data_IF_862151703651
#
_entry.id   IF_862151703651
#
_cell.length_a   1.000
_cell.length_b   1.000
_cell.length_c   1.000
_cell.angle_alpha   90.00
_cell.angle_beta   90.00
_cell.angle_gamma   90.00
#
_symmetry.space_group_name_H-M   'P 1'
#
loop_
_entity.id
_entity.type
_entity.pdbx_description
1 polymer ?
#
# COMPACT_ATOMS: atom_id res chain seq x y z
N UNK A 1 -27.15 9.12 -17.52
CA UNK A 1 -27.62 9.44 -17.79
C UNK A 1 -27.54 10.50 -18.77
N UNK A 2 -27.94 10.96 -19.67
CA UNK A 2 -27.92 12.32 -20.39
C UNK A 2 -28.16 13.52 -19.96
N UNK A 3 -29.36 13.34 -19.21
CA UNK A 3 -30.36 14.38 -19.70
C UNK A 3 -30.75 14.93 -18.43
N UNK A 4 -30.26 14.73 -17.03
CA UNK A 4 -30.52 14.66 -15.56
C UNK A 4 -29.54 15.24 -14.85
N UNK A 5 -29.04 16.11 -14.39
CA UNK A 5 -28.63 16.69 -12.71
C UNK A 5 -28.36 15.82 -11.78
N UNK A 6 -27.15 14.97 -11.51
CA UNK A 6 -27.82 14.45 -10.03
C UNK A 6 -26.60 14.65 -9.37
N UNK A 7 -26.47 14.74 -7.84
CA UNK A 7 -25.21 14.47 -7.00
C UNK A 7 -25.50 13.14 -6.12
N UNK A 8 -24.74 12.72 -5.44
CA UNK A 8 -24.98 11.60 -4.40
C UNK A 8 -23.94 11.86 -3.80
N UNK A 9 -23.90 11.57 -2.38
CA UNK A 9 -22.60 11.40 -1.50
C UNK A 9 -23.19 10.50 -0.57
N UNK A 10 -22.22 9.80 0.06
CA UNK A 10 -21.95 8.74 0.80
C UNK A 10 -20.66 8.56 2.59
N UNK A 11 -21.22 8.88 3.06
CA UNK A 11 -19.77 8.27 4.39
C UNK A 11 -20.63 7.24 5.03
N UNK A 12 -19.52 6.44 5.33
CA UNK A 12 -19.52 5.25 6.12
C UNK A 12 -18.66 5.08 7.23
N UNK A 13 -18.92 4.86 8.00
CA UNK A 13 -17.54 4.51 9.45
C UNK A 13 -17.82 3.35 9.91
N UNK A 14 -16.81 2.54 10.29
CA UNK A 14 -16.48 1.23 11.03
C UNK A 14 -16.06 1.43 12.14
N UNK A 15 -16.77 0.46 13.25
CA UNK A 15 -15.82 0.06 14.37
C UNK A 15 -15.23 -0.91 14.20
N UNK A 16 -14.03 -1.23 14.21
CA UNK A 16 -12.80 -2.67 14.47
C UNK A 16 -12.58 -2.62 16.42
N UNK A 17 -12.93 -4.11 16.21
CA UNK A 17 -12.94 -4.13 17.68
C UNK A 17 -11.28 -5.04 18.10
N UNK A 18 -10.66 -4.03 18.34
CA UNK A 18 -9.29 -3.92 18.97
C UNK A 18 -8.75 -3.82 17.75
N UNK A 19 -8.60 -2.84 17.12
CA UNK A 19 -8.05 -2.03 15.97
C UNK A 19 -8.65 -0.68 15.51
N UNK A 20 -8.68 -0.04 14.72
CA UNK A 20 -8.42 1.21 14.16
C UNK A 20 -9.77 1.56 13.60
N UNK A 21 -10.93 2.60 13.68
CA UNK A 21 -12.03 3.14 12.75
C UNK A 21 -11.74 3.23 10.99
N UNK A 22 -12.77 2.52 10.87
CA UNK A 22 -12.37 2.52 9.00
C UNK A 22 -13.69 3.63 9.04
N UNK A 23 -12.90 4.62 7.93
CA UNK A 23 -14.15 5.51 7.02
C UNK A 23 -14.20 5.81 5.52
N UNK A 24 -15.08 6.20 5.28
CA UNK A 24 -14.71 6.22 3.79
C UNK A 24 -15.98 7.37 3.34
N UNK A 25 -15.67 7.65 2.46
CA UNK A 25 -16.47 9.11 1.73
C UNK A 25 -16.31 8.58 0.43
N UNK A 26 -17.45 8.98 -0.37
CA UNK A 26 -17.78 8.56 -1.95
C UNK A 26 -18.60 10.43 -2.08
N UNK A 27 -18.57 10.68 -3.61
CA UNK A 27 -19.36 11.60 -3.97
C UNK A 27 -19.85 11.24 -5.75
N UNK A 28 -20.54 11.22 -6.20
CA UNK A 28 -20.98 10.92 -7.85
C UNK A 28 -21.63 12.60 -8.31
N UNK A 29 -20.97 12.74 -9.18
CA UNK A 29 -21.73 14.22 -9.99
C UNK A 29 -22.17 13.95 -11.40
N UNK A 30 -22.94 14.04 -11.83
CA UNK A 30 -23.34 14.04 -13.15
C UNK A 30 -24.09 15.21 -13.66
N UNK A 31 -23.32 15.95 -14.57
CA UNK A 31 -23.74 16.93 -15.57
C UNK A 31 -23.96 16.21 -16.66
N UNK A 32 -25.35 17.10 -17.28
CA UNK A 32 -25.40 16.98 -19.00
C UNK A 32 -24.86 18.17 -19.48
N UNK A 33 -24.36 18.40 -19.80
CA UNK A 33 -23.77 20.05 -20.82
C UNK A 33 -24.54 20.09 -21.88
N UNK A 34 -24.66 19.24 -22.77
CA UNK A 34 -25.62 19.76 -24.05
C UNK A 34 -26.29 18.13 -23.90
N UNK A 35 -27.72 19.17 -23.61
CA UNK A 35 -29.23 17.78 -23.59
C UNK A 35 -28.58 17.09 -24.81
N UNK A 36 -29.14 15.72 -24.51
CA UNK A 36 -29.20 14.43 -25.60
C UNK A 36 -27.98 14.02 -26.59
N UNK A 37 -26.76 14.98 -25.78
CA UNK A 37 -25.60 14.95 -27.05
C UNK A 37 -24.38 15.17 -25.89
N UNK A 38 -24.31 15.36 -24.75
CA UNK A 38 -22.93 15.38 -24.27
C UNK A 38 -22.95 15.75 -22.00
N UNK A 39 -22.87 14.21 -21.59
CA UNK A 39 -23.18 14.49 -20.64
C UNK A 39 -21.38 13.99 -19.45
N UNK A 40 -21.50 14.80 -18.32
CA UNK A 40 -19.78 14.62 -17.54
C UNK A 40 -20.43 13.32 -16.79
N UNK A 41 -19.36 13.00 -16.11
CA UNK A 41 -20.07 12.00 -14.47
C UNK A 41 -18.43 12.37 -14.18
N UNK A 42 -18.45 12.95 -13.15
CA UNK A 42 -17.34 12.51 -11.94
C UNK A 42 -17.60 11.61 -10.48
N UNK A 43 -16.83 10.92 -10.26
CA UNK A 43 -16.84 9.54 -8.95
C UNK A 43 -15.27 10.67 -8.22
N UNK A 44 -16.26 10.36 -7.13
CA UNK A 44 -14.80 10.78 -6.33
C UNK A 44 -14.85 10.20 -4.84
N UNK A 45 -13.78 9.25 -4.37
CA UNK A 45 -14.06 8.70 -2.95
C UNK A 45 -12.49 8.72 -2.41
N UNK A 46 -12.89 8.33 -1.27
CA UNK A 46 -11.29 8.41 -0.15
C UNK A 46 -12.19 7.11 0.67
N UNK A 47 -11.44 6.23 0.80
CA UNK A 47 -11.69 4.92 1.81
C UNK A 47 -10.17 4.55 2.69
N UNK A 48 -10.47 4.76 4.08
CA UNK A 48 -9.38 4.52 5.33
C UNK A 48 -10.11 3.15 5.82
N UNK A 49 -9.16 2.08 6.00
CA UNK A 49 -9.04 0.70 6.26
C UNK A 49 -8.40 1.36 7.51
N UNK A 50 -8.93 1.55 8.83
CA UNK A 50 -7.98 1.00 10.12
C UNK A 50 -6.88 -0.01 10.15
N UNK A 51 -6.27 0.23 10.79
CA UNK A 51 -5.07 -1.01 11.72
C UNK A 51 -5.84 -1.90 12.11
N UNK A 52 -5.27 -3.31 12.78
CA UNK A 52 -5.46 -3.87 13.48
C UNK A 52 -4.21 -4.91 14.48
N UNK A 53 -3.12 -5.03 13.25
CA UNK A 53 -1.95 -5.75 13.65
C UNK A 53 -1.30 -4.44 14.77
N UNK A 54 -0.48 -5.20 15.88
CA UNK A 54 0.13 -4.07 16.38
C UNK A 54 1.77 -4.30 16.27
N UNK A 55 2.65 -3.25 15.93
CA UNK A 55 3.35 -3.62 16.43
C UNK A 55 4.64 -3.47 17.34
N UNK A 56 5.00 -4.67 18.35
CA UNK A 56 5.14 -4.15 19.52
C UNK A 56 6.38 -4.76 19.90
N UNK A 57 7.27 -3.88 21.00
CA UNK A 57 8.85 -4.14 21.05
C UNK A 57 9.27 -4.99 20.99
N UNK A 58 10.71 -5.26 20.40
CA UNK A 58 11.30 -6.49 20.59
C UNK A 58 12.72 -6.15 20.20
N UNK A 59 13.54 -6.89 20.31
CA UNK A 59 14.95 -7.01 20.31
C UNK A 59 15.49 -8.06 18.94
N UNK A 60 16.52 -7.88 19.07
CA UNK A 60 17.07 -8.41 17.46
C UNK A 60 18.57 -9.32 17.88
N UNK A 61 19.32 -10.24 18.35
CA UNK A 61 20.43 -10.06 17.98
C UNK A 61 21.01 -11.07 17.05
N UNK A 62 21.60 -10.37 16.68
CA UNK A 62 22.24 -11.65 15.17
C UNK A 62 23.40 -12.50 16.07
N UNK A 63 23.28 -13.39 16.11
CA UNK A 63 24.28 -14.51 16.90
C UNK A 63 24.88 -15.73 16.21
N UNK A 64 25.67 -15.90 16.13
CA UNK A 64 26.26 -17.27 15.85
C UNK A 64 25.07 -18.53 15.92
N UNK A 65 24.04 -18.84 16.93
CA UNK A 65 23.36 -19.28 17.43
C UNK A 65 21.63 -19.46 16.45
N UNK A 66 21.51 -18.27 16.03
CA UNK A 66 20.59 -17.75 15.08
C UNK A 66 20.99 -18.56 13.75
N UNK A 67 22.12 -18.29 13.22
CA UNK A 67 22.92 -18.40 11.92
C UNK A 67 23.70 -19.49 11.85
N UNK A 68 23.45 -20.89 11.83
CA UNK A 68 24.30 -21.72 11.42
C UNK A 68 25.64 -21.18 10.68
N UNK A 69 25.58 -20.64 9.70
CA UNK A 69 26.22 -20.13 8.56
C UNK A 69 27.72 -19.49 9.42
N UNK A 70 27.12 -18.68 11.04
CA UNK A 70 28.09 -18.12 11.04
C UNK A 70 27.99 -18.68 13.02
N UNK A 71 28.64 -19.38 12.77
CA UNK A 71 28.74 -20.59 14.32
C UNK A 71 29.33 -20.32 15.29
N UNK A 72 29.99 -19.17 15.29
CA UNK A 72 30.89 -18.18 16.83
C UNK A 72 31.45 -16.52 16.25
N UNK A 73 31.60 -16.01 17.23
CA UNK A 73 31.82 -14.96 17.49
C UNK A 73 33.10 -14.44 16.99
N UNK A 74 33.64 -15.00 15.83
CA UNK A 74 34.97 -15.07 14.85
C UNK A 74 34.15 -16.16 13.33
N UNK A 75 34.18 -14.91 12.53
CA UNK A 75 34.51 -15.94 10.88
C UNK A 75 35.68 -15.72 10.10
N UNK A 76 36.46 -16.65 9.60
CA UNK A 76 37.47 -17.11 9.05
C UNK A 76 37.53 -17.09 7.48
N UNK A 77 37.46 -16.14 6.93
CA UNK A 77 37.53 -16.32 5.73
C UNK A 77 38.69 -16.96 4.76
N UNK A 78 39.03 -18.13 4.24
CA UNK A 78 39.52 -18.66 3.29
C UNK A 78 39.65 -17.75 1.65
N UNK A 79 40.55 -16.36 1.69
CA UNK A 79 40.67 -15.87 0.23
C UNK A 79 39.16 -15.27 -0.53
N UNK A 80 39.67 -14.21 -0.58
CA UNK A 80 38.79 -13.57 -1.09
C UNK A 80 38.67 -12.26 -0.41
N UNK A 81 37.90 -10.88 -0.70
CA UNK A 81 37.70 -9.85 -0.09
C UNK A 81 36.31 -9.50 0.56
N UNK A 82 35.96 -9.94 1.62
CA UNK A 82 34.41 -9.62 1.98
C UNK A 82 33.79 -8.78 2.79
N UNK A 83 32.45 -8.29 2.99
CA UNK A 83 32.23 -7.12 3.57
C UNK A 83 31.78 -7.69 4.75
N UNK A 84 31.84 -7.65 6.31
CA UNK A 84 31.25 -7.63 7.13
C UNK A 84 30.96 -6.47 7.95
N UNK A 85 29.66 -6.76 7.99
CA UNK A 85 29.11 -5.03 8.70
C UNK A 85 29.52 -4.07 8.54
N UNK A 86 29.67 -3.38 7.27
CA UNK A 86 30.70 -2.57 6.48
C UNK A 86 31.87 -2.42 6.53
N UNK A 87 32.47 -3.63 7.02
CA UNK A 87 33.80 -3.77 7.14
C UNK A 87 34.71 -4.12 6.44
N UNK A 88 35.72 -3.93 5.17
CA UNK A 88 36.36 -4.60 4.51
C UNK A 88 37.10 -5.60 5.17
N UNK A 89 37.16 -6.38 4.67
CA UNK A 89 37.99 -7.89 5.35
C UNK A 89 39.44 -9.08 4.22
N UNK A 90 40.65 -8.16 5.09
CA UNK A 90 41.24 -8.65 4.04
C UNK A 90 41.54 -10.21 3.55
N UNK A 91 41.70 -10.77 2.28
CA UNK A 91 41.54 -11.52 1.63
C UNK A 91 43.19 -12.54 2.66
N UNK A 92 43.25 -14.01 2.80
CA UNK A 92 44.53 -14.46 3.21
C UNK A 92 43.95 -15.40 4.16
N UNK A 93 42.45 -15.90 4.56
CA UNK A 93 42.20 -17.19 5.87
C UNK A 93 42.55 -16.30 6.87
N UNK A 94 42.37 -14.57 7.05
CA UNK A 94 42.34 -14.08 8.61
C UNK A 94 40.56 -14.02 9.49
N UNK A 95 40.79 -14.47 10.72
CA UNK A 95 40.08 -14.76 11.60
C UNK A 95 39.59 -13.10 12.05
N UNK A 96 38.25 -12.62 11.74
CA UNK A 96 37.85 -11.35 12.61
C UNK A 96 36.57 -11.72 12.96
N UNK A 97 36.61 -10.99 14.73
CA UNK A 97 35.78 -11.16 15.46
C UNK A 97 34.67 -10.35 14.73
N UNK A 98 33.41 -11.05 14.71
CA UNK A 98 32.31 -10.19 14.21
C UNK A 98 31.52 -10.06 15.43
N UNK A 99 31.20 -8.87 15.73
CA UNK A 99 30.41 -8.10 17.30
C UNK A 99 29.26 -7.70 16.22
N UNK A 100 27.75 -8.77 16.82
CA UNK A 100 26.74 -8.48 16.18
C UNK A 100 26.11 -7.37 17.07
N UNK A 101 25.85 -6.82 16.40
CA UNK A 101 24.83 -5.61 16.94
C UNK A 101 23.78 -5.78 17.21
N UNK A 102 23.31 -5.49 18.37
CA UNK A 102 21.68 -5.58 19.11
C UNK A 102 20.64 -4.93 18.41
N UNK A 103 19.57 -5.06 17.70
CA UNK A 103 19.01 -4.04 16.86
C UNK A 103 17.61 -4.22 18.07
N UNK A 104 16.92 -3.24 18.68
CA UNK A 104 15.59 -3.12 18.64
C UNK A 104 14.66 -2.00 18.04
N UNK A 105 13.29 -2.29 18.19
CA UNK A 105 12.49 -1.72 17.67
C UNK A 105 11.32 -0.62 18.13
N UNK A 106 12.24 -0.24 19.22
CA UNK A 106 11.32 0.88 20.23
C UNK A 106 11.38 2.02 19.63
N UNK A 107 11.56 2.61 18.33
CA UNK A 107 11.07 3.91 17.92
C UNK A 107 10.23 3.45 16.28
N UNK A 108 9.68 2.28 16.35
CA UNK A 108 8.68 1.87 15.44
C UNK A 108 7.47 0.98 16.19
N UNK A 109 7.25 1.03 17.33
CA UNK A 109 6.52 0.80 18.38
C UNK A 109 5.33 1.15 17.67
N UNK A 110 4.02 0.63 17.53
CA UNK A 110 2.58 1.68 16.73
C UNK A 110 1.80 0.25 16.95
N UNK A 111 0.69 0.84 17.96
CA UNK A 111 -0.63 -0.03 18.28
C UNK A 111 -1.57 0.33 16.42
N UNK A 112 -2.09 -1.01 15.82
CA UNK A 112 -2.96 -0.83 14.39
C UNK A 112 -2.24 -0.25 13.47
N UNK A 113 -1.00 -0.70 13.54
CA UNK A 113 0.45 -0.36 12.36
C UNK A 113 -0.40 -0.76 11.23
N UNK A 114 -1.22 -1.48 10.66
CA UNK A 114 -1.16 -2.13 9.01
C UNK A 114 -2.43 -1.32 8.40
N UNK A 115 -2.45 -0.05 8.71
CA UNK A 115 -3.44 1.03 8.00
C UNK A 115 -3.52 0.40 6.27
N UNK A 116 -4.74 1.09 5.53
CA UNK A 116 -4.66 0.87 4.22
C UNK A 116 -5.85 2.71 4.32
N UNK A 117 -5.19 3.59 2.84
CA UNK A 117 -5.83 4.67 2.47
C UNK A 117 -5.58 4.37 0.96
N UNK A 118 -7.35 4.33 0.82
CA UNK A 118 -7.28 4.51 -1.17
C UNK A 118 -7.77 5.68 -1.12
N UNK A 119 -7.68 6.30 -1.98
CA UNK A 119 -8.25 7.71 -2.77
C UNK A 119 -8.16 8.27 -3.97
N UNK A 120 -9.36 7.55 -4.97
CA UNK A 120 -9.69 7.44 -5.84
C UNK A 120 -10.36 8.88 -7.13
N UNK A 121 -10.43 8.48 -8.20
CA UNK A 121 -11.26 9.77 -8.68
C UNK A 121 -11.61 8.71 -10.32
N UNK A 122 -12.88 9.16 -11.09
CA UNK A 122 -13.24 8.57 -12.23
C UNK A 122 -14.25 9.83 -12.69
N UNK A 123 -13.15 10.37 -14.02
CA UNK A 123 -14.33 11.46 -15.00
C UNK A 123 -14.36 10.56 -16.04
N UNK A 124 -15.72 10.58 -16.54
CA UNK A 124 -16.39 10.30 -17.98
C UNK A 124 -16.75 11.10 -18.46
N UNK A 125 -16.61 11.35 -19.94
CA UNK A 125 -17.48 11.92 -20.96
C UNK A 125 -17.95 11.29 -21.80
N UNK A 126 -19.32 10.76 -22.12
CA UNK A 126 -20.14 10.96 -22.76
C UNK A 126 -20.94 11.75 -24.44
N UNK A 127 -20.47 11.43 -24.92
CA UNK A 127 -21.07 11.88 -26.09
C UNK A 127 -21.77 11.10 -27.56
N UNK A 128 -23.36 11.37 -27.38
CA UNK A 128 -23.95 10.85 -27.83
C UNK A 128 -23.32 11.75 -30.07
N UNK A 129 -22.80 11.46 -30.86
CA UNK A 129 -22.97 11.77 -31.88
C UNK A 129 -23.62 11.60 -32.95
N UNK A 130 -24.45 10.97 -33.02
CA UNK A 130 -26.18 10.42 -33.55
C UNK A 130 -26.39 9.41 -32.98
N UNK A 131 -27.95 8.99 -33.62
CA UNK A 131 -28.48 8.28 -32.93
C UNK A 131 -28.35 6.61 -33.09
N UNK A 132 -27.34 6.24 -33.76
CA UNK A 132 -26.33 5.01 -34.42
C UNK A 132 -24.85 4.90 -33.37
N UNK A 133 -24.62 6.50 -32.88
CA UNK A 133 -23.05 6.34 -32.87
C UNK A 133 -22.73 7.51 -31.23
N UNK A 134 -22.17 6.38 -30.38
CA UNK A 134 -21.65 7.16 -29.54
C UNK A 134 -19.94 7.08 -28.95
N UNK A 135 -19.66 7.56 -27.98
CA UNK A 135 -18.24 8.00 -27.60
C UNK A 135 -18.57 7.81 -26.14
N UNK A 136 -17.87 7.16 -25.33
CA UNK A 136 -17.31 7.44 -24.06
C UNK A 136 -16.02 7.47 -23.73
N UNK A 137 -15.67 8.99 -22.75
CA UNK A 137 -13.68 8.64 -22.63
C UNK A 137 -14.18 8.94 -20.93
N UNK A 138 -13.17 8.41 -20.71
CA UNK A 138 -13.44 7.70 -19.29
C UNK A 138 -11.66 8.03 -19.12
N UNK A 139 -11.17 8.57 -17.80
CA UNK A 139 -10.22 8.67 -16.82
C UNK A 139 -10.40 8.53 -15.60
N UNK A 140 -9.47 7.03 -15.04
CA UNK A 140 -9.44 7.31 -13.70
C UNK A 140 -7.85 7.26 -13.15
N UNK A 141 -8.07 7.59 -11.52
CA UNK A 141 -6.97 7.81 -11.11
C UNK A 141 -7.48 6.97 -9.63
N UNK A 142 -6.10 6.51 -9.12
CA UNK A 142 -6.37 5.67 -8.01
C UNK A 142 -5.17 5.70 -6.78
N UNK A 143 -5.20 6.10 -5.76
CA UNK A 143 -3.65 5.82 -5.31
C UNK A 143 -4.28 4.89 -4.11
N UNK A 144 -3.13 3.85 -3.47
CA UNK A 144 -3.72 3.19 -2.43
C UNK A 144 -1.92 3.13 -1.39
N UNK A 145 -2.22 3.63 -0.22
CA UNK A 145 -0.91 4.35 0.61
C UNK A 145 -1.20 3.11 1.97
N UNK A 146 -0.52 2.03 2.07
CA UNK A 146 -0.36 0.95 2.78
C UNK A 146 1.23 1.39 3.80
N UNK A 147 0.49 1.38 5.23
CA UNK A 147 1.30 1.19 6.18
C UNK A 147 1.57 -0.47 6.67
N UNK A 148 2.77 -1.09 7.27
CA UNK A 148 2.84 -2.27 7.73
C UNK A 148 2.61 -2.99 7.06
N UNK A 149 2.23 -4.55 7.88
CA UNK A 149 2.44 -5.70 7.35
C UNK A 149 0.68 -6.62 7.36
N UNK A 150 0.51 -7.11 7.05
CA UNK A 150 -0.69 -7.94 6.91
C UNK A 150 -1.00 -9.26 7.72
N UNK A 151 0.21 -9.69 7.46
CA UNK A 151 0.76 -10.81 8.31
C UNK A 151 1.10 -11.10 10.20
N UNK A 152 0.79 -11.44 11.22
CA UNK A 152 1.40 -11.44 12.64
C UNK A 152 2.13 -12.75 12.78
N UNK A 153 2.93 -12.70 14.02
CA UNK A 153 4.03 -13.28 14.68
C UNK A 153 3.27 -14.27 15.80
N UNK A 154 2.30 -15.16 15.67
CA UNK A 154 2.00 -15.86 16.47
C UNK A 154 2.39 -16.11 17.94
N UNK A 155 4.14 -15.69 18.31
CA UNK A 155 4.98 -16.23 19.26
C UNK A 155 5.18 -14.83 19.90
N UNK A 156 4.24 -14.02 19.38
CA UNK A 156 4.48 -12.07 20.03
C UNK A 156 3.18 -11.77 20.27
N UNK A 157 2.22 -12.84 20.68
CA UNK A 157 0.77 -12.52 20.84
C UNK A 157 -0.33 -12.48 19.63
N UNK A 158 -1.61 -12.43 19.76
CA UNK A 158 -2.48 -12.11 19.11
C UNK A 158 -2.35 -11.03 18.30
N UNK A 159 -2.75 -11.47 16.58
CA UNK A 159 -2.30 -9.25 16.06
C UNK A 159 -1.12 -8.91 16.35
N UNK A 160 -0.09 -9.59 16.73
CA UNK A 160 0.69 -8.69 17.10
C UNK A 160 2.27 -9.00 16.43
N UNK A 161 3.61 -8.19 15.75
CA UNK A 161 4.27 -8.25 15.49
C UNK A 161 5.61 -7.98 15.55
N UNK A 162 6.72 -8.03 15.83
CA UNK A 162 8.11 -7.12 15.79
C UNK A 162 8.95 -6.76 14.59
N UNK A 163 8.31 -5.64 14.09
CA UNK A 163 9.33 -5.09 12.50
C UNK A 163 10.14 -4.20 13.07
N UNK A 164 11.41 -4.48 12.55
CA UNK A 164 13.03 -3.81 12.50
C UNK A 164 13.22 -2.89 11.61
N UNK A 165 12.32 -2.34 10.78
CA UNK A 165 12.60 -1.15 9.75
C UNK A 165 10.41 -0.84 9.46
N UNK A 166 10.49 0.09 8.93
CA UNK A 166 9.45 0.88 8.40
C UNK A 166 8.73 0.17 7.33
N UNK A 167 7.96 -0.57 7.00
CA UNK A 167 6.78 -1.39 6.31
C UNK A 167 5.87 -0.21 5.77
N UNK A 168 6.08 0.40 4.32
CA UNK A 168 5.02 0.66 3.72
C UNK A 168 5.22 0.36 1.86
N UNK A 169 3.48 0.62 1.32
CA UNK A 169 3.67 0.75 -0.35
C UNK A 169 3.11 2.37 -0.50
N UNK A 170 3.29 2.71 -1.27
CA UNK A 170 2.48 3.43 -2.13
C UNK A 170 2.43 2.99 -3.51
N UNK A 171 0.91 2.99 -3.74
CA UNK A 171 1.04 2.69 -5.45
C UNK A 171 0.25 3.58 -6.36
N UNK A 172 0.04 3.85 -7.36
CA UNK A 172 -0.79 4.49 -7.73
C UNK A 172 -0.70 4.59 -9.15
N UNK A 173 -2.07 4.33 -9.47
CA UNK A 173 -3.18 3.35 -10.86
C UNK A 173 -3.49 4.29 -11.73
N UNK A 174 -3.31 4.80 -13.03
CA UNK A 174 -3.71 5.45 -13.72
C UNK A 174 -4.31 4.84 -15.31
N UNK A 175 -5.82 4.88 -15.54
CA UNK A 175 -6.41 4.71 -16.75
C UNK A 175 -6.61 5.79 -17.29
N UNK A 176 -6.87 5.49 -18.75
CA UNK A 176 -7.42 6.14 -19.90
C UNK A 176 -8.20 5.22 -20.92
N UNK A 177 -9.46 5.53 -20.82
CA UNK A 177 -10.30 4.53 -22.15
C UNK A 177 -10.88 4.98 -22.63
N UNK A 178 -11.14 4.68 -23.96
CA UNK A 178 -11.97 5.36 -24.73
C UNK A 178 -13.27 4.00 -25.76
N UNK A 179 -14.06 4.15 -25.66
CA UNK A 179 -15.50 3.77 -26.07
C UNK A 179 -16.13 4.45 -27.17
N UNK A 180 -16.06 3.47 -28.00
CA UNK A 180 -17.10 3.83 -29.54
C UNK A 180 -17.72 2.82 -29.59
N UNK A 181 -19.16 2.95 -29.47
CA UNK A 181 -20.50 2.16 -29.62
C UNK A 181 -20.85 3.04 -31.29
N UNK A 182 -21.27 1.86 -32.04
CA UNK A 182 -21.78 2.17 -33.43
C UNK A 182 -22.41 0.52 -34.19
N UNK A 183 -23.81 1.23 -34.36
CA UNK A 183 -24.82 0.49 -35.14
C UNK A 183 -24.62 0.42 -36.72
N UNK A 184 -23.87 -1.07 -37.05
CA UNK A 184 -23.71 -0.88 -39.15
C UNK A 184 -24.82 -1.47 -39.17
N UNK A 185 -25.89 -0.51 -39.92
CA UNK A 185 -27.29 -0.80 -40.71
C UNK A 185 -27.25 -1.99 -41.81
#
# INVERSE_FOLDING_TARGET
VMNEYSASASASYAFTKGGEDSTALEAVLNVPVIEDKLALRGVFYTDKKGGYIDNVAGTFTASGDVNPAFPASSVTFAGGTTFVNGTVVPAGGVTVPVNFATANNAALVEDDFNDATYTGMRIGAKYDINDDWDVLLQHSRQTLDTTGVWDFDPTKGDLNVSRFQEDSNNDAFNQTAWTVNGRMG
#
